data_IF_522280313639
#
_entry.id   IF_522280313639
#
_cell.length_a   1.000
_cell.length_b   1.000
_cell.length_c   1.000
_cell.angle_alpha   90.00
_cell.angle_beta   90.00
_cell.angle_gamma   90.00
#
_symmetry.space_group_name_H-M   'P 1'
#
loop_
_entity.id
_entity.type
_entity.pdbx_description
1 polymer ?
#
# COMPACT_ATOMS: atom_id res chain seq x y z
N UNK A 1 -13.16 11.88 -9.53
CA UNK A 1 -12.46 12.44 -9.59
C UNK A 1 -12.94 12.09 -11.76
N UNK A 2 -12.68 11.01 -11.82
CA UNK A 2 -13.19 10.74 -13.47
C UNK A 2 -14.38 10.75 -13.89
N UNK A 3 -14.61 11.62 -15.34
CA UNK A 3 -15.80 11.41 -15.71
C UNK A 3 -15.81 10.14 -15.99
N UNK A 4 -17.16 9.66 -16.97
CA UNK A 4 -17.69 8.69 -17.38
C UNK A 4 -16.36 7.79 -17.59
N UNK A 5 -15.24 7.89 -18.38
CA UNK A 5 -14.70 7.50 -19.12
C UNK A 5 -13.27 6.76 -18.48
N UNK A 6 -12.94 5.65 -18.52
CA UNK A 6 -12.12 5.06 -17.77
C UNK A 6 -11.34 4.60 -19.05
N UNK A 7 -9.84 4.79 -19.19
CA UNK A 7 -9.04 4.50 -20.64
C UNK A 7 -8.15 3.03 -19.17
N UNK A 8 -7.95 2.40 -20.13
CA UNK A 8 -7.20 0.92 -19.12
C UNK A 8 -6.59 0.44 -20.55
N UNK A 9 -5.04 0.72 -20.21
CA UNK A 9 -3.86 -0.85 -21.85
C UNK A 9 -3.66 -1.64 -20.99
N UNK A 10 -4.35 -2.60 -21.10
CA UNK A 10 -3.36 -4.06 -20.11
C UNK A 10 -2.73 -5.10 -21.24
N UNK A 11 -1.91 -5.46 -21.59
CA UNK A 11 -1.12 -6.47 -22.45
C UNK A 11 -1.47 -7.91 -21.70
N UNK A 12 -1.83 -8.07 -20.94
CA UNK A 12 -1.72 -9.47 -20.04
C UNK A 12 -3.25 -9.86 -20.31
N UNK A 13 -3.36 -10.58 -21.01
CA UNK A 13 -4.50 -11.15 -21.52
C UNK A 13 -5.09 -12.16 -20.62
N UNK A 14 -4.85 -12.67 -19.64
CA UNK A 14 -5.45 -13.42 -18.86
C UNK A 14 -5.84 -12.71 -17.25
N UNK A 15 -5.72 -11.53 -17.39
CA UNK A 15 -5.88 -10.83 -16.40
C UNK A 15 -7.88 -10.74 -16.47
N UNK A 16 -8.48 -10.43 -17.29
CA UNK A 16 -10.17 -10.40 -17.52
C UNK A 16 -11.06 -11.53 -17.93
N UNK A 17 -10.13 -12.81 -17.89
CA UNK A 17 -10.95 -13.95 -18.44
C UNK A 17 -11.60 -13.95 -19.59
N UNK A 18 -12.43 -14.68 -19.77
CA UNK A 18 -13.22 -14.94 -20.89
C UNK A 18 -14.64 -14.13 -21.08
N UNK A 19 -14.68 -12.96 -19.71
CA UNK A 19 -15.76 -12.68 -19.33
C UNK A 19 -15.35 -10.94 -18.98
N UNK A 20 -14.66 -10.34 -19.97
CA UNK A 20 -14.69 -9.00 -20.07
C UNK A 20 -15.63 -8.09 -19.52
N UNK A 21 -15.58 -7.98 -18.31
CA UNK A 21 -16.44 -7.09 -17.53
C UNK A 21 -15.31 -5.57 -17.54
N UNK A 22 -15.72 -5.01 -18.34
CA UNK A 22 -14.64 -3.92 -18.21
C UNK A 22 -14.38 -3.04 -19.70
N UNK A 23 -14.11 -1.68 -19.65
CA UNK A 23 -13.04 -1.20 -20.99
C UNK A 23 -11.48 -1.10 -21.14
N UNK A 24 -11.18 -3.01 -20.95
CA UNK A 24 -10.10 -3.42 -21.50
C UNK A 24 -10.18 -3.61 -23.02
N UNK A 25 -9.20 -3.01 -23.42
CA UNK A 25 -9.13 -3.12 -24.82
C UNK A 25 -7.69 -3.54 -25.02
N UNK A 26 -8.02 -5.71 -25.44
CA UNK A 26 -6.96 -5.98 -26.28
C UNK A 26 -6.41 -5.47 -27.69
N UNK A 27 -5.37 -4.56 -27.37
CA UNK A 27 -4.90 -4.30 -28.49
C UNK A 27 -4.63 -4.92 -29.93
N UNK A 28 -4.28 -6.50 -29.43
CA UNK A 28 -4.25 -7.57 -30.48
C UNK A 28 -5.53 -7.69 -31.27
N UNK A 29 -6.31 -8.05 -30.44
CA UNK A 29 -7.96 -8.36 -30.61
C UNK A 29 -8.55 -7.40 -31.72
N UNK A 30 -8.16 -6.08 -30.81
CA UNK A 30 -9.04 -4.89 -31.30
C UNK A 30 -8.75 -3.92 -32.33
N UNK A 31 -8.03 -4.60 -33.04
CA UNK A 31 -7.43 -3.89 -34.01
C UNK A 31 -8.35 -2.57 -35.20
N UNK A 32 -9.26 -3.16 -35.17
CA UNK A 32 -10.55 -2.02 -35.85
C UNK A 32 -11.22 -1.22 -35.41
N UNK A 33 -11.00 -1.17 -33.47
CA UNK A 33 -11.03 -0.38 -32.67
C UNK A 33 -10.12 1.36 -33.05
N UNK A 34 -9.21 0.16 -33.27
CA UNK A 34 -8.58 1.62 -33.50
C UNK A 34 -8.12 2.05 -34.78
N UNK A 35 -8.42 1.21 -35.83
CA UNK A 35 -8.27 1.62 -36.68
C UNK A 35 -9.22 2.77 -36.77
N UNK A 36 -10.76 2.73 -36.28
CA UNK A 36 -12.12 3.54 -36.19
C UNK A 36 -12.12 4.54 -35.30
N UNK A 37 -10.97 5.02 -34.14
CA UNK A 37 -11.29 5.82 -33.02
C UNK A 37 -9.48 6.07 -33.17
N UNK A 38 -8.66 6.21 -33.74
CA UNK A 38 -7.23 6.32 -33.48
C UNK A 38 -6.80 7.37 -32.71
N UNK A 39 -7.64 8.20 -32.61
CA UNK A 39 -7.26 9.35 -31.55
C UNK A 39 -7.64 9.38 -30.39
N UNK A 40 -8.07 8.25 -30.03
CA UNK A 40 -8.32 7.63 -28.33
C UNK A 40 -6.90 7.34 -27.37
N UNK A 41 -6.08 7.21 -28.31
CA UNK A 41 -4.35 6.35 -27.96
C UNK A 41 -3.81 7.67 -27.46
N UNK A 42 -4.15 8.43 -28.16
CA UNK A 42 -2.95 10.06 -28.51
C UNK A 42 -2.47 10.20 -26.59
N UNK A 43 -3.12 10.33 -26.10
CA UNK A 43 -3.13 10.62 -24.91
C UNK A 43 -2.07 9.93 -23.82
N UNK A 44 -2.19 8.72 -24.35
CA UNK A 44 -1.16 7.87 -24.11
C UNK A 44 0.68 7.78 -24.78
N UNK A 45 0.86 8.22 -26.14
CA UNK A 45 1.99 8.20 -26.66
C UNK A 45 2.96 9.48 -26.05
N UNK A 46 4.01 8.90 -25.73
CA UNK A 46 5.26 9.26 -25.15
C UNK A 46 4.69 9.83 -23.62
N UNK A 47 4.04 8.38 -23.20
CA UNK A 47 4.10 8.17 -21.66
C UNK A 47 4.19 7.13 -21.20
N UNK A 48 5.39 7.30 -19.68
CA UNK A 48 5.81 5.99 -19.16
C UNK A 48 6.30 4.96 -20.39
N UNK A 49 6.87 5.43 -21.61
CA UNK A 49 7.53 4.29 -22.80
C UNK A 49 6.51 3.75 -23.69
N UNK A 50 5.30 4.59 -23.38
CA UNK A 50 3.87 4.24 -24.27
C UNK A 50 4.28 4.64 -25.77
N UNK A 51 4.70 3.96 -26.58
CA UNK A 51 5.43 4.44 -28.13
C UNK A 51 4.48 4.07 -29.29
N UNK A 52 4.62 4.79 -30.08
CA UNK A 52 3.78 4.50 -31.26
C UNK A 52 3.56 3.13 -31.93
N UNK A 53 4.82 2.61 -31.46
CA UNK A 53 5.24 0.81 -32.04
C UNK A 53 3.94 -0.26 -30.92
N UNK A 54 3.76 0.41 -29.78
CA UNK A 54 2.64 -0.41 -29.20
C UNK A 54 1.66 -0.62 -29.68
N UNK A 55 1.13 0.33 -30.32
CA UNK A 55 -0.53 0.17 -31.24
C UNK A 55 -0.01 -0.28 -32.16
N UNK A 56 0.97 -1.12 -32.96
CA UNK A 56 1.18 -1.44 -34.20
C UNK A 56 1.84 -3.40 -34.18
N UNK A 57 2.68 -3.43 -32.69
CA UNK A 57 3.04 -4.72 -32.13
C UNK A 57 2.04 -4.83 -31.22
N UNK A 58 1.32 -4.38 -30.82
CA UNK A 58 0.23 -4.46 -29.52
C UNK A 58 0.92 -5.31 -27.93
N UNK A 59 1.99 -4.93 -27.94
CA UNK A 59 3.04 -4.93 -26.85
C UNK A 59 3.64 -4.17 -25.50
N UNK A 60 2.67 -4.01 -24.97
CA UNK A 60 3.40 -2.74 -23.51
C UNK A 60 3.55 -3.54 -22.34
N UNK A 61 4.49 -3.10 -21.75
CA UNK A 61 5.02 -4.08 -20.74
C UNK A 61 4.89 -3.16 -19.41
N UNK A 62 3.19 -3.54 -19.04
CA UNK A 62 2.46 -2.99 -17.89
C UNK A 62 1.62 -2.69 -17.96
N UNK A 63 0.51 -2.71 -17.02
CA UNK A 63 -0.51 -1.69 -17.28
C UNK A 63 -0.51 0.23 -17.13
N UNK A 64 -1.34 0.16 -17.81
CA UNK A 64 -1.52 2.36 -17.81
C UNK A 64 -3.17 2.28 -17.54
N UNK A 65 -3.22 3.49 -16.63
CA UNK A 65 -4.53 3.52 -16.55
C UNK A 65 -4.81 5.15 -16.28
N UNK A 66 -6.02 5.63 -17.32
CA UNK A 66 -6.09 6.91 -17.65
C UNK A 66 -7.29 7.44 -17.03
N UNK A 67 -7.63 8.56 -16.36
CA UNK A 67 -8.57 9.02 -15.30
C UNK A 67 -8.53 10.58 -15.45
N UNK A 68 -9.12 10.66 -16.91
CA UNK A 68 -10.05 11.76 -16.99
C UNK A 68 -10.29 12.95 -15.71
N UNK A 69 -10.05 14.19 -15.76
CA UNK A 69 -10.91 14.69 -14.92
C UNK A 69 -12.37 15.61 -15.23
N UNK A 70 -13.17 15.39 -14.33
CA UNK A 70 -14.80 15.98 -15.07
C UNK A 70 -14.36 17.56 -15.34
N UNK A 71 -15.26 18.02 -15.98
CA UNK A 71 -15.41 19.71 -16.42
C UNK A 71 -16.82 19.44 -15.66
N UNK A 72 -17.63 18.83 -15.29
CA UNK A 72 -18.98 18.73 -14.31
C UNK A 72 -19.25 17.92 -13.46
N UNK A 73 -20.39 18.93 -12.82
CA UNK A 73 -20.81 17.73 -11.50
C UNK A 73 -21.54 16.61 -12.08
N UNK A 74 -21.72 15.46 -11.20
CA UNK A 74 -22.28 14.33 -11.23
C UNK A 74 -23.37 13.67 -10.49
N UNK A 75 -24.24 12.90 -10.19
CA UNK A 75 -25.21 12.46 -9.52
C UNK A 75 -24.73 11.89 -8.20
N UNK A 76 -22.97 11.27 -8.41
CA UNK A 76 -22.35 10.76 -7.64
C UNK A 76 -21.79 11.65 -6.84
N UNK A 77 -21.09 12.85 -7.28
CA UNK A 77 -20.05 13.65 -6.57
C UNK A 77 -20.34 15.38 -7.23
N UNK A 78 -20.61 16.46 -6.47
CA UNK A 78 -20.62 17.33 -6.86
C UNK A 78 -19.02 18.16 -7.02
N UNK A 79 -18.18 17.51 -6.37
CA UNK A 79 -16.75 18.02 -6.30
C UNK A 79 -15.79 17.35 -7.27
N UNK A 80 -15.59 18.78 -7.89
CA UNK A 80 -14.56 18.95 -9.41
C UNK A 80 -13.20 19.51 -8.80
N UNK A 81 -12.69 18.86 -9.39
CA UNK A 81 -10.66 18.31 -9.63
C UNK A 81 -10.05 19.05 -10.88
N UNK A 82 -9.61 20.29 -10.44
CA UNK A 82 -8.91 20.98 -11.41
C UNK A 82 -7.27 20.05 -11.43
N UNK A 83 -6.26 20.36 -12.30
CA UNK A 83 -4.79 20.25 -12.36
C UNK A 83 -4.30 20.48 -11.07
N UNK A 84 -4.71 21.62 -10.80
CA UNK A 84 -3.83 22.11 -9.06
C UNK A 84 -4.39 21.64 -7.78
N UNK A 85 -5.80 20.96 -7.98
CA UNK A 85 -6.19 20.53 -6.55
C UNK A 85 -5.71 18.96 -7.15
N UNK A 86 -5.37 18.43 -8.10
CA UNK A 86 -4.38 17.02 -8.28
C UNK A 86 -3.52 16.83 -7.61
N UNK A 87 -2.67 18.11 -7.81
CA UNK A 87 -1.48 18.19 -7.56
C UNK A 87 -1.18 18.59 -6.23
N UNK A 88 -1.90 19.08 -5.31
CA UNK A 88 -1.64 19.25 -4.07
C UNK A 88 -2.18 18.26 -3.06
N UNK A 89 -3.12 17.79 -3.77
CA UNK A 89 -3.28 16.03 -3.49
C UNK A 89 -1.92 15.16 -3.46
N UNK A 90 -1.19 15.04 -4.51
CA UNK A 90 -0.01 14.42 -4.67
C UNK A 90 1.06 15.01 -3.75
N UNK A 91 1.88 16.50 -3.37
CA UNK A 91 2.19 17.17 -2.17
C UNK A 91 1.63 16.63 -1.13
N UNK A 92 0.56 16.21 -0.56
CA UNK A 92 0.16 15.65 0.46
C UNK A 92 0.65 14.33 0.72
N UNK A 93 0.71 13.34 -0.39
CA UNK A 93 1.43 12.04 -0.61
C UNK A 93 2.48 12.06 -0.49
N UNK A 94 3.03 12.87 -0.66
CA UNK A 94 4.72 13.19 -0.51
C UNK A 94 5.61 13.21 0.81
N UNK A 95 4.50 13.74 1.51
CA UNK A 95 5.28 13.37 2.85
C UNK A 95 4.97 12.31 3.48
N UNK A 96 4.39 11.61 3.85
CA UNK A 96 4.31 10.44 4.20
C UNK A 96 4.54 9.13 3.19
N UNK A 97 5.15 9.17 1.77
CA UNK A 97 5.50 8.17 1.11
C UNK A 97 6.55 7.53 1.35
N UNK A 98 7.25 8.00 2.26
CA UNK A 98 8.17 6.25 3.07
C UNK A 98 7.84 5.54 3.85
N UNK A 99 6.45 5.94 4.25
CA UNK A 99 5.65 4.65 4.80
C UNK A 99 5.06 3.98 3.99
N UNK A 100 4.65 4.31 2.69
CA UNK A 100 3.85 3.33 1.72
C UNK A 100 4.41 1.91 1.36
N UNK A 101 5.81 1.75 1.59
CA UNK A 101 6.77 0.96 0.68
C UNK A 101 6.86 -0.17 2.12
N UNK A 102 6.34 -0.10 3.71
CA UNK A 102 6.82 -0.85 4.51
C UNK A 102 6.03 -2.10 4.37
N UNK A 103 5.38 -1.94 4.24
CA UNK A 103 4.14 -3.42 4.14
C UNK A 103 3.68 -4.08 2.75
N UNK A 104 3.62 -3.43 1.76
CA UNK A 104 3.61 -4.03 0.81
C UNK A 104 4.39 -4.82 -0.08
N UNK A 105 4.05 -5.82 -0.10
CA UNK A 105 4.84 -7.24 -0.61
C UNK A 105 5.31 -7.29 -2.31
N UNK A 106 4.75 -6.78 -3.10
CA UNK A 106 5.24 -6.88 -4.98
C UNK A 106 5.29 -5.22 -4.94
N UNK A 107 5.38 -3.98 -4.42
CA UNK A 107 6.03 -2.48 -4.82
C UNK A 107 7.17 -2.39 -4.59
N UNK A 108 8.12 -1.96 -4.70
CA UNK A 108 9.24 -1.18 -4.88
C UNK A 108 9.59 0.25 -4.76
N UNK A 109 8.93 0.68 -5.61
CA UNK A 109 8.73 2.38 -6.14
C UNK A 109 7.40 2.88 -6.14
N UNK A 110 7.33 3.77 -5.79
CA UNK A 110 6.27 5.20 -6.85
C UNK A 110 7.13 6.10 -7.17
N UNK A 111 6.49 6.82 -8.12
CA UNK A 111 7.16 7.77 -8.56
C UNK A 111 5.98 9.07 -9.16
N UNK A 112 6.26 9.85 -9.26
CA UNK A 112 5.41 10.76 -9.35
C UNK A 112 5.92 11.92 -10.48
N UNK A 113 5.27 11.81 -11.81
CA UNK A 113 5.73 12.57 -12.95
C UNK A 113 4.31 13.93 -13.03
N UNK A 114 5.17 15.13 -13.70
CA UNK A 114 3.99 16.27 -14.28
C UNK A 114 4.30 16.43 -15.72
N UNK A 115 3.45 16.49 -16.50
CA UNK A 115 3.44 17.16 -17.59
C UNK A 115 3.26 18.33 -18.06
N UNK A 116 3.40 19.09 -18.26
CA UNK A 116 3.12 20.68 -18.57
C UNK A 116 2.70 20.83 -20.13
N UNK A 117 1.56 21.83 -20.23
CA UNK A 117 1.18 21.71 -21.81
C UNK A 117 1.85 22.17 -23.07
N UNK A 118 3.20 22.31 -22.49
CA UNK A 118 4.55 22.95 -23.40
C UNK A 118 5.66 21.42 -23.57
N UNK A 119 5.39 20.43 -22.38
CA UNK A 119 6.26 19.65 -22.66
C UNK A 119 6.15 18.63 -23.32
N UNK A 120 7.15 18.38 -24.12
CA UNK A 120 6.83 16.98 -24.80
C UNK A 120 6.84 15.78 -24.38
N UNK A 121 7.81 15.15 -23.29
CA UNK A 121 7.68 14.21 -22.22
C UNK A 121 7.10 14.45 -20.66
N UNK A 122 6.87 13.60 -19.77
CA UNK A 122 6.19 13.39 -18.11
C UNK A 122 7.84 14.27 -17.69
N UNK A 123 8.01 15.34 -16.89
CA UNK A 123 9.12 15.49 -15.89
C UNK A 123 9.10 14.43 -14.53
N UNK A 124 10.14 13.86 -13.99
CA UNK A 124 9.92 13.39 -12.49
C UNK A 124 10.19 14.22 -11.69
N UNK A 125 8.99 14.25 -10.59
CA UNK A 125 9.00 15.45 -9.51
C UNK A 125 9.39 14.55 -8.41
N UNK A 126 8.94 13.62 -8.26
CA UNK A 126 9.40 12.76 -6.75
C UNK A 126 9.36 10.93 -7.13
N UNK A 127 10.05 10.59 -6.65
CA UNK A 127 10.49 8.98 -6.02
C UNK A 127 10.39 8.45 -4.82
N UNK A 128 9.94 7.82 -4.57
CA UNK A 128 9.78 6.99 -3.23
C UNK A 128 10.19 5.68 -3.49
N UNK A 129 11.10 5.18 -2.99
CA UNK A 129 11.52 3.49 -3.08
C UNK A 129 12.44 3.02 -2.14
N UNK A 130 12.67 1.50 -2.46
CA UNK A 130 13.68 0.96 -1.04
C UNK A 130 14.49 0.91 -1.45
N UNK A 131 15.52 1.47 -1.09
CA UNK A 131 16.98 1.58 -1.40
C UNK A 131 17.73 0.39 -2.29
N UNK A 132 18.64 0.87 -3.23
CA UNK A 132 19.17 -0.07 -3.57
C UNK A 132 20.01 -1.51 -3.16
N UNK A 133 20.36 -0.83 -1.90
CA UNK A 133 21.53 -1.56 -0.82
C UNK A 133 20.92 -2.62 0.27
N UNK A 134 18.72 -2.49 -0.01
CA UNK A 134 18.13 -2.90 1.15
C UNK A 134 17.35 -4.47 0.20
N UNK A 135 17.39 -3.85 -1.71
CA UNK A 135 16.38 -4.03 -2.36
C UNK A 135 16.44 -5.73 -2.68
N UNK A 136 17.78 -6.28 -2.76
CA UNK A 136 17.73 -7.94 -2.47
C UNK A 136 16.88 -8.46 -1.50
N UNK A 137 17.92 -7.82 -0.59
CA UNK A 137 17.02 -8.77 0.83
C UNK A 137 15.30 -8.56 1.50
N UNK A 138 15.06 -7.50 0.74
CA UNK A 138 13.90 -6.97 1.04
C UNK A 138 13.07 -7.89 -0.12
N UNK A 139 13.83 -8.27 -1.15
CA UNK A 139 12.71 -9.40 -2.23
C UNK A 139 12.66 -10.71 -1.49
N UNK A 140 14.02 -11.48 -0.95
CA UNK A 140 14.20 -12.41 -0.94
C UNK A 140 13.40 -12.23 0.50
N UNK A 141 13.54 -12.04 1.50
CA UNK A 141 12.34 -11.59 2.81
C UNK A 141 10.97 -12.14 2.68
N UNK A 142 10.70 -11.19 1.83
CA UNK A 142 9.11 -11.11 1.44
C UNK A 142 8.50 -12.35 0.12
N UNK A 143 9.50 -12.93 -0.39
CA UNK A 143 9.16 -13.77 -0.92
C UNK A 143 9.08 -15.37 -0.15
N UNK A 144 10.42 -15.61 0.79
CA UNK A 144 10.18 -16.01 1.61
C UNK A 144 9.06 -16.38 2.82
N UNK A 145 8.36 -14.59 3.23
CA UNK A 145 7.04 -14.78 4.30
C UNK A 145 5.84 -15.26 3.02
N UNK A 146 5.96 -14.74 1.80
CA UNK A 146 4.81 -15.61 1.02
C UNK A 146 4.71 -17.24 0.96
N UNK A 147 5.98 -17.72 0.93
CA UNK A 147 6.11 -18.49 0.29
C UNK A 147 5.93 -19.78 1.67
N UNK A 148 6.01 -19.52 2.42
CA UNK A 148 5.52 -20.01 3.83
C UNK A 148 4.35 -19.76 4.43
N UNK A 149 3.84 -18.83 3.84
CA UNK A 149 2.09 -18.32 4.07
C UNK A 149 1.11 -19.16 2.91
N UNK A 150 1.59 -19.32 2.07
CA UNK A 150 1.00 -20.11 0.88
C UNK A 150 1.48 -21.57 1.25
N UNK A 151 2.23 -22.39 1.90
CA UNK A 151 2.40 -23.29 2.23
C UNK A 151 1.68 -23.56 3.92
N UNK A 152 1.10 -22.95 4.90
CA UNK A 152 0.79 -23.52 5.76
C UNK A 152 -0.88 -23.47 6.25
N UNK A 153 -1.41 -24.27 6.81
CA UNK A 153 -2.61 -24.40 7.38
C UNK A 153 -2.82 -23.39 8.57
N UNK A 154 -3.85 -22.76 8.99
CA UNK A 154 -4.14 -22.25 9.66
C UNK A 154 -3.99 -22.57 11.13
N UNK A 155 -3.95 -23.83 11.22
CA UNK A 155 -3.76 -24.73 12.36
C UNK A 155 -2.32 -25.03 12.55
N UNK A 156 -1.62 -24.10 11.80
CA UNK A 156 0.04 -24.96 12.16
C UNK A 156 0.51 -23.07 13.13
N UNK A 157 1.90 -23.88 12.76
CA UNK A 157 2.39 -22.86 14.12
C UNK A 157 2.79 -21.63 13.26
N UNK A 158 2.90 -20.57 13.95
CA UNK A 158 2.94 -19.41 13.69
C UNK A 158 4.42 -18.85 12.86
N UNK A 159 4.56 -18.65 11.65
CA UNK A 159 4.93 -18.31 10.53
C UNK A 159 5.57 -16.25 10.22
N UNK A 160 6.64 -15.95 10.88
CA UNK A 160 7.70 -14.67 10.83
C UNK A 160 8.40 -14.37 9.78
N UNK A 161 8.37 -13.50 9.72
CA UNK A 161 9.74 -13.19 9.10
C UNK A 161 10.21 -11.55 9.34
N UNK A 162 11.97 -11.28 9.85
CA UNK A 162 11.99 -10.16 10.32
C UNK A 162 13.00 -9.70 9.77
N UNK A 163 13.09 -8.00 8.94
CA UNK A 163 14.28 -7.67 8.20
C UNK A 163 14.13 -6.40 8.04
N UNK A 164 15.40 -5.99 8.13
CA UNK A 164 16.11 -3.84 8.14
C UNK A 164 15.49 -3.89 6.50
N UNK A 165 14.37 -2.29 6.48
CA UNK A 165 14.51 -2.12 5.10
C UNK A 165 15.01 -0.59 4.79
N UNK A 166 15.26 0.05 4.30
CA UNK A 166 15.90 1.45 3.89
C UNK A 166 14.69 2.21 2.71
N UNK A 167 14.31 2.94 2.98
CA UNK A 167 13.41 4.14 1.92
C UNK A 167 14.07 4.83 1.89
N UNK A 168 14.45 5.11 0.41
CA UNK A 168 14.65 6.45 0.14
C UNK A 168 13.43 7.62 -0.42
N UNK A 169 13.34 8.63 -0.23
CA UNK A 169 12.54 9.15 -0.98
C UNK A 169 13.31 10.59 -1.40
N UNK A 170 13.29 11.41 -2.47
CA UNK A 170 14.01 11.73 -3.89
C UNK A 170 13.02 13.00 -4.24
N UNK A 171 12.97 14.39 -4.44
CA UNK A 171 12.74 15.26 -4.63
C UNK A 171 13.07 15.51 -6.18
N UNK A 172 12.51 15.69 -6.82
CA UNK A 172 13.44 16.40 -8.45
C UNK A 172 13.10 18.31 -8.87
N UNK A 173 13.35 18.68 -9.40
CA UNK A 173 13.30 20.12 -9.81
C UNK A 173 13.86 20.25 -11.26
N UNK A 174 13.43 20.49 -12.16
CA UNK A 174 13.52 20.53 -14.02
C UNK A 174 14.74 19.41 -14.10
N UNK A 175 14.45 17.79 -13.48
CA UNK A 175 14.95 16.89 -13.85
C UNK A 175 16.19 16.72 -12.89
N UNK A 176 16.76 17.28 -12.03
CA UNK A 176 17.94 17.31 -10.90
C UNK A 176 17.43 17.16 -10.08
N UNK A 177 17.96 15.91 -8.90
CA UNK A 177 17.64 16.13 -7.70
C UNK A 177 17.84 16.80 -6.82
N UNK A 178 17.08 17.19 -5.69
CA UNK A 178 17.39 17.98 -5.33
C UNK A 178 17.35 17.88 -3.50
N UNK A 179 16.47 16.98 -3.18
CA UNK A 179 16.15 16.92 -1.46
C UNK A 179 16.27 14.71 -1.75
N UNK A 180 17.33 14.15 -1.10
CA UNK A 180 17.44 12.90 -0.36
C UNK A 180 17.27 12.63 0.55
N UNK A 181 16.40 11.71 1.09
CA UNK A 181 16.34 11.63 2.47
C UNK A 181 16.09 9.54 2.69
N UNK A 182 16.66 9.50 4.00
CA UNK A 182 16.43 7.81 4.11
C UNK A 182 16.10 7.62 5.47
N UNK A 183 14.87 6.39 5.32
CA UNK A 183 13.94 6.51 6.76
C UNK A 183 14.53 4.64 6.61
N UNK A 184 14.90 4.51 7.67
CA UNK A 184 15.65 3.06 7.97
C UNK A 184 14.27 2.57 9.10
N UNK A 185 13.72 1.21 8.83
CA UNK A 185 13.11 0.31 9.75
C UNK A 185 13.53 -1.27 9.83
N UNK A 186 13.12 -1.48 11.16
CA UNK A 186 13.00 -3.09 11.07
C UNK A 186 11.48 -3.49 11.18
N UNK A 187 11.21 -4.24 9.97
CA UNK A 187 10.08 -4.75 9.82
C UNK A 187 9.71 -6.31 10.14
N UNK A 188 8.80 -6.83 11.15
CA UNK A 188 8.65 -7.90 11.34
C UNK A 188 6.97 -8.32 10.36
N UNK A 189 6.85 -9.21 9.45
CA UNK A 189 5.44 -9.85 9.10
C UNK A 189 5.72 -11.32 9.71
N UNK A 190 4.58 -11.12 10.42
CA UNK A 190 3.86 -12.46 11.42
C UNK A 190 2.39 -12.83 10.55
N UNK A 191 2.43 -14.08 10.21
CA UNK A 191 0.91 -15.09 10.21
C UNK A 191 0.60 -15.54 11.93
N UNK A 192 -0.31 -15.26 12.50
CA UNK A 192 -0.88 -15.84 13.61
C UNK A 192 -1.10 -17.65 13.21
N UNK A 193 0.01 -18.42 13.08
CA UNK A 193 -0.83 -19.69 13.22
C UNK A 193 -1.79 -20.75 14.58
N UNK A 194 -1.78 -21.92 14.25
CA UNK A 194 -2.74 -22.61 15.41
C UNK A 194 -2.49 -22.14 16.85
N UNK A 195 -1.84 -21.43 17.10
CA UNK A 195 -1.67 -20.57 18.75
C UNK A 195 -2.61 -19.46 18.79
N UNK A 196 -3.76 -19.42 18.06
CA UNK A 196 -5.04 -18.19 18.32
C UNK A 196 -5.98 -19.10 18.81
N UNK A 197 -7.08 -18.07 19.28
CA UNK A 197 -7.93 -18.64 19.83
C UNK A 197 -8.66 -19.58 19.18
N UNK A 198 -9.63 -20.43 19.42
CA UNK A 198 -10.25 -21.07 18.49
C UNK A 198 -12.04 -19.93 17.83
N UNK A 199 -11.94 -18.92 18.48
CA UNK A 199 -12.68 -17.84 17.93
C UNK A 199 -12.32 -17.36 17.14
N UNK A 200 -11.02 -16.78 16.85
CA UNK A 200 -10.19 -16.12 15.83
C UNK A 200 -9.99 -17.09 14.79
N UNK A 201 -9.67 -18.50 14.87
CA UNK A 201 -9.67 -19.08 13.71
C UNK A 201 -11.23 -19.68 12.97
N UNK A 202 -12.40 -19.40 13.77
CA UNK A 202 -13.46 -19.80 13.23
C UNK A 202 -13.90 -18.30 12.33
N UNK A 203 -13.05 -16.83 12.93
CA UNK A 203 -13.47 -15.75 12.48
C UNK A 203 -13.23 -15.38 11.14
N UNK A 204 -11.60 -16.27 11.09
CA UNK A 204 -10.51 -16.06 9.77
C UNK A 204 -11.53 -16.74 8.42
N UNK A 205 -12.36 -17.69 8.80
CA UNK A 205 -12.45 -18.78 7.95
C UNK A 205 -13.85 -18.39 7.62
N UNK A 206 -15.10 -17.83 8.51
CA UNK A 206 -16.38 -16.88 8.08
C UNK A 206 -16.07 -16.05 7.16
N UNK A 207 -15.09 -14.75 7.36
CA UNK A 207 -15.00 -13.89 7.00
C UNK A 207 -13.86 -13.84 5.60
N UNK A 208 -12.99 -15.12 5.26
CA UNK A 208 -12.31 -15.34 4.62
C UNK A 208 -11.11 -14.03 4.40
N UNK A 209 -10.54 -13.89 6.16
CA UNK A 209 -9.59 -13.11 6.14
C UNK A 209 -8.55 -13.78 6.46
N UNK A 210 -7.65 -13.28 6.24
CA UNK A 210 -5.83 -14.15 6.52
C UNK A 210 -5.40 -13.03 8.03
N UNK A 211 -5.06 -14.22 8.91
CA UNK A 211 -4.16 -13.32 10.40
C UNK A 211 -3.03 -12.96 10.00
N UNK A 212 -2.87 -12.10 9.39
CA UNK A 212 -1.41 -11.73 8.83
C UNK A 212 -1.34 -10.01 9.80
N UNK A 213 -0.58 -10.34 10.12
CA UNK A 213 -0.25 -8.61 10.62
C UNK A 213 1.08 -7.94 10.54
N UNK A 214 1.98 -6.65 10.53
CA UNK A 214 3.31 -6.51 10.47
C UNK A 214 3.40 -5.62 11.86
N UNK A 215 4.22 -5.29 11.70
CA UNK A 215 4.93 -4.27 12.57
C UNK A 215 6.48 -3.89 12.26
N UNK A 216 6.63 -2.54 12.56
CA UNK A 216 7.73 -1.88 11.87
C UNK A 216 8.34 -0.69 12.46
N UNK A 217 9.52 -1.16 13.30
CA UNK A 217 9.78 0.15 13.92
C UNK A 217 10.94 1.26 13.09
N UNK A 218 11.13 2.18 13.99
CA UNK A 218 12.46 2.78 13.35
C UNK A 218 13.58 2.50 13.44
N UNK A 219 14.71 2.92 12.92
CA UNK A 219 15.73 2.65 13.04
C UNK A 219 16.75 3.69 12.88
N UNK A 220 17.47 4.24 13.58
CA UNK A 220 18.82 5.16 13.73
C UNK A 220 19.40 5.18 12.17
N UNK A 221 19.90 6.68 11.69
CA UNK A 221 20.61 6.74 10.26
C UNK A 221 22.15 5.61 10.92
N UNK A 222 22.41 6.01 11.80
CA UNK A 222 23.78 5.07 12.51
C UNK A 222 23.59 5.02 13.73
N UNK A 223 25.10 4.21 14.29
CA UNK A 223 24.63 3.37 15.39
C UNK A 223 24.83 4.72 16.22
N UNK A 224 25.49 5.92 16.26
CA UNK A 224 25.76 6.75 17.00
C UNK A 224 24.56 8.18 17.17
N UNK A 225 23.45 7.84 16.19
CA UNK A 225 22.44 8.44 16.19
C UNK A 225 21.06 8.46 17.13
N UNK A 226 20.65 8.62 18.07
CA UNK A 226 19.20 8.51 18.57
C UNK A 226 18.05 7.71 17.50
N UNK A 227 17.37 6.52 18.22
CA UNK A 227 16.43 6.57 16.97
C UNK A 227 15.45 7.65 16.97
N UNK A 228 15.00 7.90 15.30
CA UNK A 228 14.05 9.00 15.13
C UNK A 228 12.80 8.58 16.62
N UNK A 229 12.74 9.92 16.85
CA UNK A 229 10.87 9.32 17.23
C UNK A 229 9.97 9.69 16.94
N UNK A 230 9.25 8.50 16.18
CA UNK A 230 8.08 8.30 15.63
C UNK A 230 6.90 8.38 16.10
N UNK A 231 5.61 9.00 15.63
CA UNK A 231 4.17 8.53 15.79
C UNK A 231 3.37 7.13 15.01
N UNK A 232 3.41 6.17 15.97
CA UNK A 232 3.27 4.59 15.20
C UNK A 232 1.89 5.20 14.78
N UNK A 233 1.53 4.41 13.27
CA UNK A 233 0.74 4.31 12.47
C UNK A 233 -0.32 3.30 12.13
N UNK A 234 -1.73 2.94 12.06
CA UNK A 234 -2.17 1.99 11.78
C UNK A 234 -2.53 2.20 9.83
N UNK A 235 -2.43 0.78 10.24
CA UNK A 235 -2.01 0.34 8.12
C UNK A 235 -2.93 -0.72 8.07
N UNK A 236 -3.75 -0.61 6.95
CA UNK A 236 -4.70 -1.98 6.48
C UNK A 236 -4.02 -2.02 4.56
N UNK A 237 -2.40 -2.74 5.04
CA UNK A 237 -1.57 -2.58 3.84
C UNK A 237 -0.88 -1.44 3.61
N UNK A 238 -1.68 -0.12 3.20
CA UNK A 238 -1.81 1.42 3.19
C UNK A 238 -2.15 1.65 4.27
N UNK A 239 -1.25 3.19 4.65
CA UNK A 239 -1.69 4.02 6.20
C UNK A 239 -2.62 4.49 5.71
N UNK A 240 -3.71 3.91 6.95
CA UNK A 240 -4.73 4.96 7.23
C UNK A 240 -4.82 6.53 7.07
N UNK A 241 -5.97 6.94 6.69
CA UNK A 241 -5.36 8.55 6.85
C UNK A 241 -5.04 8.89 8.30
N UNK A 242 -4.53 10.14 8.33
CA UNK A 242 -3.60 10.25 9.93
C UNK A 242 -4.90 10.86 10.38
N UNK A 243 -5.49 10.33 11.38
CA UNK A 243 -6.80 10.93 12.60
C UNK A 243 -5.78 10.37 13.82
N UNK A 244 -6.67 10.72 15.26
CA UNK A 244 -6.20 10.54 16.47
C UNK A 244 -6.88 8.98 16.27
N UNK A 245 -7.40 8.48 15.73
CA UNK A 245 -8.08 6.91 15.85
C UNK A 245 -7.38 5.96 14.87
N UNK A 246 -6.12 6.59 14.16
CA UNK A 246 -5.16 5.66 13.05
C UNK A 246 -3.88 5.87 13.74
N UNK A 247 -3.77 6.10 15.24
CA UNK A 247 -2.63 6.18 15.71
C UNK A 247 -2.40 4.72 16.43
N UNK A 248 -1.11 4.60 16.49
CA UNK A 248 -1.06 3.27 17.87
C UNK A 248 -0.36 3.37 19.10
N UNK A 249 -0.61 4.75 19.15
CA UNK A 249 0.08 5.11 20.31
C UNK A 249 1.57 4.64 21.08
N UNK A 250 1.87 4.05 20.41
CA UNK A 250 3.41 3.31 20.34
C UNK A 250 4.31 3.69 19.58
N UNK A 251 5.76 4.00 19.65
CA UNK A 251 6.71 4.31 18.68
C UNK A 251 6.96 3.30 17.48
N UNK A 252 6.27 2.28 16.99
CA UNK A 252 5.55 1.63 15.80
C UNK A 252 4.40 1.63 15.06
N UNK A 253 4.70 1.52 14.15
CA UNK A 253 3.45 1.27 12.98
C UNK A 253 3.26 -0.15 13.18
N UNK A 254 1.83 -0.11 13.16
CA UNK A 254 1.27 -1.83 12.74
C UNK A 254 0.30 -1.59 11.61
N UNK A 255 0.71 -2.71 10.98
CA UNK A 255 0.00 -3.39 9.56
C UNK A 255 -1.22 -4.80 10.44
N UNK A 256 -2.35 -4.55 9.88
CA UNK A 256 -3.21 -6.13 9.82
C UNK A 256 -4.40 -5.94 8.54
N UNK A 257 -4.84 -7.36 8.59
CA UNK A 257 -6.05 -6.80 7.28
C UNK A 257 -7.39 -7.13 8.03
N UNK A 258 -7.45 -5.14 8.48
CA UNK A 258 -8.09 -4.94 9.64
C UNK A 258 -9.75 -4.73 8.57
N UNK A 259 -10.65 -5.16 8.81
CA UNK A 259 -12.21 -4.77 9.12
C UNK A 259 -12.44 -2.92 8.65
N UNK A 260 -12.42 -2.52 7.76
CA UNK A 260 -12.57 -1.35 7.85
C UNK A 260 -13.95 -0.51 7.81
N UNK A 261 -14.30 0.54 8.07
CA UNK A 261 -15.00 1.60 7.68
C UNK A 261 -15.65 1.88 5.67
N UNK A 262 -16.83 2.40 5.88
CA UNK A 262 -17.50 1.97 4.80
C UNK A 262 -16.43 2.96 4.17
N UNK A 263 -16.59 4.10 4.15
CA UNK A 263 -15.05 4.86 3.53
C UNK A 263 -13.62 4.31 3.46
N UNK A 264 -13.03 3.68 3.87
CA UNK A 264 -12.60 3.44 4.38
C UNK A 264 -11.77 4.18 5.08
N UNK A 265 -11.49 5.31 5.77
CA UNK A 265 -10.87 5.82 6.72
C UNK A 265 -10.37 5.61 7.87
N UNK A 266 -10.65 4.68 8.58
CA UNK A 266 -10.29 3.92 9.85
C UNK A 266 -10.87 2.29 10.15
N UNK A 267 -10.55 2.01 11.11
CA UNK A 267 -10.80 0.29 11.66
C UNK A 267 -11.87 0.38 12.15
N UNK A 268 -12.92 -0.75 12.14
CA UNK A 268 -14.02 -0.58 12.70
C UNK A 268 -13.76 -0.94 14.46
N UNK A 269 -14.83 0.15 15.24
CA UNK A 269 -14.49 -0.11 16.65
C UNK A 269 -15.87 -0.22 17.04
N UNK A 270 -15.83 -1.01 18.40
CA UNK A 270 -17.63 -0.37 19.24
C UNK A 270 -17.47 0.97 19.18
N UNK A 271 -16.45 1.66 19.32
CA UNK A 271 -17.14 3.57 19.80
C UNK A 271 -17.55 4.02 18.57
N UNK A 272 -16.74 3.47 17.58
CA UNK A 272 -17.30 4.51 15.92
C UNK A 272 -18.33 3.81 15.40
N UNK A 273 -18.80 2.77 15.78
CA UNK A 273 -20.26 2.15 15.15
C UNK A 273 -21.26 3.17 16.14
N UNK A 274 -20.85 3.68 17.57
CA UNK A 274 -22.42 3.72 18.28
C UNK A 274 -23.02 5.03 17.94
N UNK A 275 -22.14 6.22 17.41
CA UNK A 275 -22.64 7.19 16.45
C UNK A 275 -23.48 6.42 15.43
N UNK A 276 -23.55 5.72 14.55
CA UNK A 276 -24.10 5.25 13.43
C UNK A 276 -24.91 4.22 13.94
N UNK A 277 -24.94 3.26 15.09
CA UNK A 277 -25.86 2.41 15.60
C UNK A 277 -27.07 3.23 16.07
N UNK A 278 -26.93 3.91 16.86
CA UNK A 278 -27.89 4.70 17.29
C UNK A 278 -28.78 5.20 16.35
N UNK A 279 -28.98 5.26 15.23
CA UNK A 279 -29.69 4.95 13.85
C UNK A 279 -30.41 3.89 13.00
N UNK A 280 -29.77 2.74 13.34
CA UNK A 280 -29.88 1.41 12.51
C UNK A 280 -30.40 0.09 14.04
N UNK A 281 -30.40 0.53 14.93
CA UNK A 281 -30.75 -0.82 15.61
C UNK A 281 -30.37 -2.34 15.89
N UNK A 282 -29.55 -2.41 14.96
CA UNK A 282 -29.03 -3.92 15.50
C UNK A 282 -28.10 -4.29 16.12
N UNK A 283 -28.39 -5.45 16.69
CA UNK A 283 -27.64 -6.05 17.68
C UNK A 283 -26.24 -5.98 17.35
N UNK A 284 -24.90 -6.13 18.14
CA UNK A 284 -23.65 -5.95 18.12
C UNK A 284 -23.20 -7.18 17.91
N UNK A 285 -23.28 -8.16 16.40
CA UNK A 285 -22.92 -9.49 15.89
C UNK A 285 -22.18 -9.58 14.71
N UNK A 286 -21.43 -7.69 14.69
CA UNK A 286 -20.37 -8.02 13.30
C UNK A 286 -19.39 -9.10 13.65
N UNK A 287 -19.00 -9.64 13.07
CA UNK A 287 -18.12 -10.54 13.10
C UNK A 287 -16.56 -9.64 12.40
N UNK A 288 -16.77 -8.59 11.78
CA UNK A 288 -15.45 -7.49 11.70
C UNK A 288 -15.62 -7.45 12.83
N UNK A 289 -15.95 -6.67 13.85
CA UNK A 289 -15.51 -5.84 15.40
C UNK A 289 -14.66 -7.09 16.00
N UNK A 290 -15.31 -8.01 16.11
CA UNK A 290 -14.41 -9.17 16.53
C UNK A 290 -13.21 -9.67 16.35
N UNK A 291 -13.45 -9.37 14.93
CA UNK A 291 -12.16 -9.50 14.06
C UNK A 291 -10.80 -8.78 14.43
N UNK A 292 -11.47 -7.43 14.50
CA UNK A 292 -10.12 -6.33 14.61
C UNK A 292 -9.88 -6.46 15.91
N UNK A 293 -10.79 -6.79 17.06
CA UNK A 293 -9.61 -7.09 18.19
C UNK A 293 -9.31 -8.43 18.64
N UNK A 294 -9.17 -9.24 17.85
CA UNK A 294 -8.49 -10.51 18.07
C UNK A 294 -7.22 -10.08 17.49
N UNK A 295 -7.16 -8.87 16.05
CA UNK A 295 -5.91 -8.40 16.01
C UNK A 295 -5.26 -7.94 16.49
N UNK A 296 -5.99 -7.12 17.09
CA UNK A 296 -5.15 -5.91 18.13
C UNK A 296 -4.69 -6.67 19.56
N UNK A 297 -5.62 -7.79 20.19
CA UNK A 297 -5.14 -8.12 21.53
C UNK A 297 -4.23 -9.70 21.54
N UNK A 298 -4.16 -10.37 20.31
CA UNK A 298 -3.69 -11.25 19.82
C UNK A 298 -2.37 -11.17 18.94
N UNK A 299 -2.84 -10.74 17.30
CA UNK A 299 -1.84 -11.39 16.45
C UNK A 299 -0.52 -10.14 16.52
N UNK A 300 -0.95 -8.31 16.77
CA UNK A 300 -0.71 -7.50 17.08
C UNK A 300 0.97 -7.76 18.30
N UNK A 301 0.16 -8.01 19.23
CA UNK A 301 1.27 -8.26 20.33
C UNK A 301 2.35 -9.39 19.98
N UNK A 302 1.38 -10.58 19.41
CA UNK A 302 3.15 -11.15 19.18
C UNK A 302 3.50 -11.12 18.26
N UNK A 303 3.67 -10.73 17.14
CA UNK A 303 4.13 -9.79 15.91
C UNK A 303 5.19 -8.74 16.52
N UNK A 304 5.08 -7.94 17.63
CA UNK A 304 5.24 -7.11 18.49
C UNK A 304 6.70 -7.57 19.15
N UNK A 305 6.22 -8.37 19.96
CA UNK A 305 7.27 -9.56 21.36
C UNK A 305 8.44 -10.07 19.83
N UNK A 306 7.77 -10.54 18.92
CA UNK A 306 9.02 -10.90 18.28
C UNK A 306 9.69 -10.02 17.52
N UNK A 307 9.39 -8.79 17.44
CA UNK A 307 10.35 -8.10 16.59
C UNK A 307 11.27 -7.74 17.79
N UNK A 308 10.82 -7.66 18.95
CA UNK A 308 11.82 -7.01 19.80
C UNK A 308 12.63 -8.05 20.54
N UNK A 309 12.37 -9.89 20.78
CA UNK A 309 13.12 -10.47 20.75
C UNK A 309 14.38 -10.47 19.30
N UNK A 310 13.58 -10.58 18.06
CA UNK A 310 14.62 -10.30 16.97
C UNK A 310 15.52 -9.37 17.27
N UNK A 311 14.88 -8.15 17.01
CA UNK A 311 15.77 -6.83 17.46
C UNK A 311 17.11 -7.00 18.49
N UNK A 312 16.75 -8.03 19.61
CA UNK A 312 17.89 -7.96 20.70
C UNK A 312 18.51 -9.20 20.73
N UNK A 313 18.35 -10.25 19.60
CA UNK A 313 19.28 -11.88 19.55
C UNK A 313 19.54 -11.08 18.51
N UNK A 314 19.25 -10.38 17.13
CA UNK A 314 20.05 -10.64 15.92
C UNK A 314 20.88 -8.75 15.82
N UNK A 315 22.26 -9.15 16.74
CA UNK A 315 23.22 -7.77 16.44
C UNK A 315 23.36 -7.17 15.47
N UNK A 316 23.23 -7.69 13.93
CA UNK A 316 23.25 -7.38 12.95
C UNK A 316 22.26 -6.46 12.40
N UNK A 317 21.02 -6.03 13.09
CA UNK A 317 20.29 -5.19 12.79
C UNK A 317 20.66 -3.59 13.93
N UNK A 318 21.85 -3.93 14.28
CA UNK A 318 22.63 -2.57 15.32
C UNK A 318 21.29 -2.05 16.13
N UNK A 319 19.57 -2.14 16.76
CA UNK A 319 19.38 -1.89 17.65
C UNK A 319 20.00 -1.89 19.04
N UNK A 320 20.25 -0.76 19.22
CA UNK A 320 20.46 -0.14 20.70
C UNK A 320 19.40 -0.84 22.08
N UNK A 321 19.55 -2.07 22.99
CA UNK A 321 19.13 -2.12 23.49
C UNK A 321 17.88 -0.86 24.38
N UNK A 322 18.60 0.27 24.82
CA UNK A 322 17.53 1.41 25.41
C UNK A 322 16.55 1.95 24.25
N UNK A 323 16.47 1.45 23.21
CA UNK A 323 15.58 1.28 21.97
C UNK A 323 14.57 0.34 21.98
N UNK A 324 14.40 -0.21 23.14
CA UNK A 324 13.29 -1.62 23.17
C UNK A 324 12.40 -0.81 24.13
N UNK A 325 13.36 -0.37 25.03
CA UNK A 325 12.35 -0.51 26.56
C UNK A 325 11.84 1.36 26.32
N UNK A 326 12.43 2.23 25.38
CA UNK A 326 11.76 3.51 25.91
C UNK A 326 10.06 3.58 25.19
#
# INVERSE_FOLDING_TARGET
MSNSQLGVIDPHEKCFGERRTGYSWDIRDDRDIMNAIPDQFTPYRGVFNCKEDIFTTGSYNGTLFRFPLRSKASKLSRTLYSPEKVRALFSGFTADAHLVLLFLQHLESVELYVREELDREPSRTFLVRISEQSLELVQEKRKEFRGKVSSVELSSHPVYVTYPITIETIQYYHGRETIKRSHSFLVTNYFCGGEVCSEFQTLAKDLSYLPLVGVAMALPASPREPTPAIQGHVFCILPLPVQKTSLTGLPVHVNGFFALSQNRRYIKSPNAEQEDLKRSGHPLTDKSLKWNQCLLEEAIPKAYATMILEAINDKSFKVQPAVVYQ
#
